data_IF_174674442877
#
_entry.id   IF_174674442877
#
_cell.length_a   1.000
_cell.length_b   1.000
_cell.length_c   1.000
_cell.angle_alpha   90.00
_cell.angle_beta   90.00
_cell.angle_gamma   90.00
#
_symmetry.space_group_name_H-M   'P 1'
#
loop_
_entity.id
_entity.type
_entity.pdbx_description
1 polymer ?
#
# COMPACT_ATOMS: atom_id res chain seq x y z
N UNK A 1 3.55 -0.69 12.32
CA UNK A 1 2.43 -1.62 11.33
C UNK A 1 2.02 -0.70 10.70
N UNK A 2 1.61 -0.68 9.04
CA UNK A 2 1.01 0.38 8.41
C UNK A 2 -0.13 -0.19 7.50
N UNK A 3 -1.25 0.32 7.48
CA UNK A 3 -2.40 -0.15 6.87
C UNK A 3 -2.57 0.66 5.21
N UNK A 4 -1.99 -0.01 4.52
CA UNK A 4 -2.44 0.52 2.74
C UNK A 4 -3.61 0.06 2.37
N UNK A 5 -4.42 1.15 1.83
CA UNK A 5 -5.73 1.08 1.10
C UNK A 5 -5.51 1.64 -0.18
N UNK A 6 -6.07 0.28 -0.90
CA UNK A 6 -5.34 0.46 -2.33
C UNK A 6 -6.73 0.00 -3.09
N UNK A 7 -6.58 0.38 -4.67
CA UNK A 7 -7.51 -0.21 -5.38
C UNK A 7 -6.23 -0.66 -6.92
N UNK A 8 -6.93 -1.58 -7.23
CA UNK A 8 -6.33 -2.27 -8.26
C UNK A 8 -7.92 -2.79 -9.37
N UNK A 9 -7.55 -2.43 -10.43
CA UNK A 9 -8.63 -2.84 -11.42
C UNK A 9 -9.87 -2.29 -10.87
N UNK A 10 -10.09 -0.92 -10.49
CA UNK A 10 -11.58 -0.38 -9.29
C UNK A 10 -12.09 -1.29 -8.36
N UNK A 11 -11.49 -2.31 -7.87
CA UNK A 11 -11.66 -3.00 -6.97
C UNK A 11 -10.51 -2.21 -5.15
N UNK A 12 -11.35 -1.97 -4.38
CA UNK A 12 -10.27 -1.65 -3.01
C UNK A 12 -10.22 -2.87 -2.20
N UNK A 13 -9.09 -2.75 -1.99
CA UNK A 13 -8.28 -3.88 -1.25
C UNK A 13 -7.57 -2.81 0.01
N UNK A 14 -6.96 -4.01 0.79
CA UNK A 14 -6.40 -3.50 2.24
C UNK A 14 -5.21 -4.11 2.23
N UNK A 15 -3.88 -3.90 2.56
CA UNK A 15 -2.81 -4.73 3.33
C UNK A 15 -2.09 -4.26 3.79
N UNK A 16 -1.94 -5.04 5.42
CA UNK A 16 -0.43 -4.87 5.68
C UNK A 16 0.85 -4.77 6.09
N UNK A 17 1.39 -3.76 6.21
CA UNK A 17 2.73 -3.72 5.84
C UNK A 17 3.69 -3.52 7.12
N UNK A 18 4.71 -4.34 7.26
CA UNK A 18 5.77 -3.78 8.33
C UNK A 18 6.89 -2.80 7.94
N UNK A 19 6.64 -1.93 8.30
CA UNK A 19 7.14 -0.88 8.08
C UNK A 19 7.77 0.34 9.09
N UNK A 20 8.97 1.18 9.21
CA UNK A 20 9.21 2.22 10.16
C UNK A 20 8.43 3.32 10.00
N UNK A 21 8.45 3.53 9.16
CA UNK A 21 7.49 5.43 8.74
C UNK A 21 6.61 4.43 7.32
N UNK A 22 5.42 5.90 7.30
CA UNK A 22 4.68 5.69 6.04
C UNK A 22 5.57 5.68 4.56
N UNK A 23 6.80 6.25 4.55
CA UNK A 23 7.30 6.20 3.44
C UNK A 23 7.83 4.94 2.91
N UNK A 24 8.51 4.23 4.23
CA UNK A 24 8.77 2.78 3.66
C UNK A 24 7.63 2.26 3.35
N UNK A 25 6.70 1.91 4.03
CA UNK A 25 5.50 1.33 4.10
C UNK A 25 4.89 1.63 2.17
N UNK A 26 5.27 2.80 2.02
CA UNK A 26 4.67 3.18 0.43
C UNK A 26 5.98 2.71 -0.60
N UNK A 27 7.36 2.57 0.29
CA UNK A 27 8.08 1.55 -1.08
C UNK A 27 7.93 0.16 -1.02
N UNK A 28 7.54 -0.12 -0.10
CA UNK A 28 7.40 -1.46 -0.06
C UNK A 28 6.35 -1.91 -0.96
N UNK A 29 4.89 -1.19 -0.47
CA UNK A 29 4.15 -1.58 -1.39
C UNK A 29 4.19 -1.74 -3.09
N UNK A 30 5.24 -0.05 -3.64
CA UNK A 30 5.31 -0.21 -4.83
C UNK A 30 6.24 -1.41 -5.30
N UNK A 31 6.99 -1.81 -4.31
CA UNK A 31 7.97 -3.46 -5.28
C UNK A 31 7.23 -4.14 -5.09
N UNK A 32 6.14 -4.63 -4.53
CA UNK A 32 5.31 -5.77 -4.59
C UNK A 32 4.06 -5.45 -5.52
N UNK A 33 4.13 -4.02 -5.61
CA UNK A 33 2.97 -4.16 -7.28
C UNK A 33 3.58 -3.05 -8.36
N UNK A 34 4.79 -3.76 -8.52
CA UNK A 34 5.33 -2.65 -9.71
C UNK A 34 4.46 -3.58 -10.97
N UNK A 35 4.41 -2.34 -12.05
CA UNK A 35 3.58 -2.88 -13.31
C UNK A 35 2.50 -2.99 -13.21
N UNK A 36 1.64 -2.94 -12.26
CA UNK A 36 0.18 -3.31 -12.05
C UNK A 36 -0.70 -1.51 -12.60
N UNK A 37 -1.76 -1.64 -12.51
CA UNK A 37 -2.43 0.01 -12.15
C UNK A 37 -3.25 -0.61 -10.95
N UNK A 38 -2.18 0.02 -10.06
CA UNK A 38 -2.67 -0.15 -8.65
C UNK A 38 -2.56 1.45 -8.44
N UNK A 39 -3.58 1.93 -7.13
CA UNK A 39 -3.41 3.01 -6.74
C UNK A 39 -3.42 3.31 -5.55
N UNK A 40 -2.67 4.34 -4.60
CA UNK A 40 -2.82 3.89 -3.43
C UNK A 40 -3.63 4.92 -2.93
N UNK A 41 -4.73 4.65 -2.29
CA UNK A 41 -6.02 5.22 -1.39
C UNK A 41 -5.47 6.42 0.05
N UNK A 42 -4.99 5.30 0.64
CA UNK A 42 -4.61 5.81 2.14
C UNK A 42 -3.52 4.76 2.84
N UNK A 43 -2.81 5.46 3.55
CA UNK A 43 -1.43 4.64 4.41
C UNK A 43 -1.69 5.14 5.94
N UNK A 44 -1.99 4.31 6.58
CA UNK A 44 -2.48 4.83 7.82
C UNK A 44 -1.43 3.63 9.10
N UNK A 45 -1.27 4.30 10.25
CA UNK A 45 -0.41 3.36 10.96
C UNK A 45 -1.37 2.84 11.99
N UNK A 46 -1.28 1.91 12.22
CA UNK A 46 -1.93 0.49 13.13
C UNK A 46 -1.33 -0.09 14.03
#
# INVERSE_FOLDING_TARGET
MYEVTYSIDGILKKISINATDSIQAQQIFTNMFSGGKVEIINIRRV
#
